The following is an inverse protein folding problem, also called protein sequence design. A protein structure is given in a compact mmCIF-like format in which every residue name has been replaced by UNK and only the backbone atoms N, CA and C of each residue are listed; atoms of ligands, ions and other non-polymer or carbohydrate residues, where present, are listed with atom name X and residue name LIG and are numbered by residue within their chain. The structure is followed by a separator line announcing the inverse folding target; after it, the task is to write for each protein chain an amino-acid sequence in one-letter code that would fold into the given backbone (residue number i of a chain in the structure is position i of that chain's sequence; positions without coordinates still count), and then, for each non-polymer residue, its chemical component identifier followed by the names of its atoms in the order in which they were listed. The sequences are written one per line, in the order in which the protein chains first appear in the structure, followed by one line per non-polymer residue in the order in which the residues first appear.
data_IF_332272216082
#
_entry.id   IF_332272216082
#
_cell.length_a   1.000
_cell.length_b   1.000
_cell.length_c   1.000
_cell.angle_alpha   90.00
_cell.angle_beta   90.00
_cell.angle_gamma   90.00
#
_symmetry.space_group_name_H-M   'P 1'
#
loop_
_entity.id
_entity.type
_entity.pdbx_description
1 polymer ?
#
# COMPACT_ATOMS: atom_id res chain seq x y z
N UNK A 1 36.89 4.84 1.79
CA UNK A 1 36.25 4.85 3.24
C UNK A 1 35.70 6.04 4.14
N UNK A 2 35.23 7.06 3.48
CA UNK A 2 34.58 8.09 3.87
C UNK A 2 33.23 7.42 2.89
N UNK A 3 33.53 7.59 1.93
CA UNK A 3 32.37 7.89 0.56
C UNK A 3 31.29 6.56 0.57
N UNK A 4 31.86 5.08 1.57
CA UNK A 4 31.33 4.24 1.53
C UNK A 4 30.28 3.91 2.51
N UNK A 5 30.63 4.77 3.69
CA UNK A 5 29.70 4.95 4.76
C UNK A 5 28.57 5.53 4.40
N UNK A 6 28.88 6.51 3.99
CA UNK A 6 27.68 7.83 3.64
C UNK A 6 26.55 7.22 2.09
N UNK A 7 27.38 6.35 1.67
CA UNK A 7 26.85 5.60 0.08
C UNK A 7 25.51 4.51 1.17
N UNK A 8 26.08 4.07 2.15
CA UNK A 8 25.45 2.54 2.55
C UNK A 8 24.03 3.14 3.60
N UNK A 9 24.50 4.45 4.09
CA UNK A 9 23.31 5.29 4.50
C UNK A 9 22.53 5.54 4.17
N UNK A 10 22.44 6.16 2.83
CA UNK A 10 21.30 6.38 2.08
C UNK A 10 20.84 5.38 1.16
N UNK A 11 21.05 4.15 0.93
CA UNK A 11 20.62 2.89 0.24
C UNK A 11 20.07 2.77 1.75
N UNK A 12 20.16 2.56 2.88
CA UNK A 12 19.48 2.00 3.95
C UNK A 12 17.95 2.88 4.42
N UNK A 13 18.11 4.16 3.59
CA UNK A 13 17.48 5.16 3.72
C UNK A 13 16.20 5.57 2.87
N UNK A 14 16.75 5.03 1.45
CA UNK A 14 15.84 4.60 0.37
C UNK A 14 14.83 3.48 0.46
N UNK A 15 15.25 2.59 0.80
CA UNK A 15 14.83 1.22 1.16
C UNK A 15 14.14 1.46 2.44
N UNK A 16 13.68 2.22 3.37
CA UNK A 16 13.22 2.23 4.08
C UNK A 16 11.74 3.39 3.70
N UNK A 17 12.13 3.82 3.58
CA UNK A 17 11.12 4.85 2.37
C UNK A 17 10.02 4.32 1.57
N UNK A 18 10.99 3.36 0.58
CA UNK A 18 10.39 2.55 -0.13
C UNK A 18 9.43 1.54 0.55
N UNK A 19 9.86 0.64 1.53
CA UNK A 19 8.92 -0.32 2.63
C UNK A 19 7.86 0.57 3.11
N UNK A 20 7.72 1.78 3.30
CA UNK A 20 7.18 2.58 4.13
C UNK A 20 5.80 3.17 2.51
N UNK A 21 6.30 2.95 1.61
CA UNK A 21 5.37 3.74 0.53
C UNK A 21 4.54 2.27 0.21
N UNK A 22 5.68 1.18 0.22
CA UNK A 22 4.85 -0.64 -0.18
C UNK A 22 3.63 -0.55 1.39
N UNK A 23 4.32 -0.05 2.08
CA UNK A 23 3.21 -0.64 3.41
C UNK A 23 2.12 0.17 3.54
N UNK A 24 2.01 1.38 3.05
CA UNK A 24 0.94 2.31 2.97
C UNK A 24 -0.03 1.65 2.23
N UNK A 25 0.58 1.26 1.04
CA UNK A 25 0.08 0.70 -0.30
C UNK A 25 -0.89 -0.62 0.07
N UNK A 26 0.05 -1.37 0.54
CA UNK A 26 -0.78 -2.54 0.97
C UNK A 26 -1.50 -2.76 2.29
N UNK A 27 -1.92 -1.53 2.94
CA UNK A 27 -2.58 -1.44 4.11
C UNK A 27 -3.98 -1.21 3.31
N UNK A 28 -3.65 -0.06 2.73
CA UNK A 28 -4.98 0.72 1.91
C UNK A 28 -5.73 -0.36 0.91
N UNK A 29 -4.87 -1.31 0.11
CA UNK A 29 -5.63 -2.55 -0.12
C UNK A 29 -6.63 -3.28 0.72
N UNK A 30 -5.63 -3.90 1.83
CA UNK A 30 -6.28 -4.61 3.24
C UNK A 30 -7.66 -3.96 3.77
N UNK A 31 -7.56 -2.49 3.93
CA UNK A 31 -8.42 -1.84 4.18
C UNK A 31 -9.84 -1.93 3.30
N UNK A 32 -9.33 -1.26 1.78
CA UNK A 32 -10.61 -1.70 0.76
C UNK A 32 -11.21 -3.09 0.71
N UNK A 33 -9.99 -3.89 0.75
CA UNK A 33 -10.45 -5.63 0.91
C UNK A 33 -11.42 -5.73 2.27
N UNK A 34 -11.14 -5.44 3.53
CA UNK A 34 -11.60 -5.78 4.91
C UNK A 34 -13.12 -4.79 4.55
N UNK A 35 -13.13 -3.71 4.21
CA UNK A 35 -14.66 -2.65 3.59
C UNK A 35 -15.27 -3.70 2.94
N UNK A 36 -14.80 -4.26 2.16
CA UNK A 36 -15.91 -5.10 1.67
C UNK A 36 -16.47 -6.33 1.69
N UNK A 37 -15.28 -7.36 2.54
CA UNK A 37 -15.87 -8.26 3.24
C UNK A 37 -16.21 -7.79 5.09
N UNK A 38 -16.24 -6.81 5.24
CA UNK A 38 -16.79 -5.89 6.15
C UNK A 38 -18.57 -6.54 6.45
N UNK A 39 -19.38 -6.43 5.41
CA UNK A 39 -20.89 -7.17 4.98
C UNK A 39 -20.68 -8.68 5.45
N UNK A 40 -19.93 -9.37 5.18
CA UNK A 40 -20.10 -10.73 5.31
C UNK A 40 -19.59 -10.81 6.77
N UNK A 41 -19.06 -9.98 7.40
CA UNK A 41 -18.72 -10.29 9.11
C UNK A 41 -19.69 -9.72 9.79
N UNK A 42 -20.75 -8.95 9.01
CA UNK A 42 -21.50 -8.38 9.92
C UNK A 42 -21.68 -6.94 10.85
N UNK A 43 -20.56 -6.47 10.75
CA UNK A 43 -20.41 -5.01 10.72
C UNK A 43 -21.39 -4.28 9.61
N UNK A 44 -22.37 -3.53 9.85
CA UNK A 44 -23.36 -3.24 9.49
C UNK A 44 -23.16 -1.75 9.69
N UNK A 45 -21.84 -1.03 8.50
CA UNK A 45 -22.30 0.23 8.77
C UNK A 45 -23.12 0.72 8.18
N UNK A 46 -24.25 1.93 8.91
CA UNK A 46 -25.45 2.68 8.44
C UNK A 46 -24.57 3.76 6.99
N UNK A 47 -23.98 3.21 6.83
CA UNK A 47 -23.42 3.87 4.85
C UNK A 47 -23.76 3.46 4.34
N UNK A 48 -24.60 4.13 3.08
CA UNK A 48 -25.33 3.68 1.93
C UNK A 48 -24.50 2.81 1.57
N UNK A 49 -25.04 1.97 0.98
CA UNK A 49 -24.31 0.76 0.11
C UNK A 49 -23.44 1.00 -1.08
N UNK A 50 -24.25 2.27 -1.65
CA UNK A 50 -23.12 2.62 -2.98
C UNK A 50 -22.16 3.52 -3.12
N UNK A 51 -22.01 3.80 -1.14
CA UNK A 51 -20.94 4.81 -1.13
C UNK A 51 -19.45 3.48 -0.24
N UNK A 52 -20.23 2.73 0.59
CA UNK A 52 -19.14 1.66 0.99
C UNK A 52 -18.93 0.94 -0.38
N UNK A 53 -19.53 0.57 -1.08
CA UNK A 53 -18.38 -0.02 -2.40
C UNK A 53 -17.89 0.69 -3.61
N UNK A 54 -18.11 2.18 -3.40
CA UNK A 54 -17.36 3.13 -4.16
C UNK A 54 -16.27 3.32 -3.92
N UNK A 55 -16.28 3.24 -2.22
CA UNK A 55 -15.05 3.76 -1.17
C UNK A 55 -14.21 2.26 -1.55
N UNK A 56 -14.71 1.50 -1.26
CA UNK A 56 -13.96 -0.20 -1.41
C UNK A 56 -12.85 -0.35 -2.76
N UNK A 57 -13.78 0.46 -3.73
CA UNK A 57 -13.08 -0.18 -5.44
C UNK A 57 -12.26 0.67 -5.27
N UNK A 58 -12.42 2.30 -5.04
CA UNK A 58 -11.69 3.64 -4.93
C UNK A 58 -10.22 3.55 -4.35
N UNK A 59 -10.06 2.64 -2.98
CA UNK A 59 -9.08 1.69 -1.95
C UNK A 59 -8.43 0.60 -2.78
N UNK A 60 -9.25 -0.41 -3.64
CA UNK A 60 -8.44 -1.07 -4.33
C UNK A 60 -7.91 -0.69 -5.48
N UNK A 61 -8.63 -0.46 -6.49
CA UNK A 61 -7.59 0.11 -7.30
C UNK A 61 -6.48 1.24 -6.67
N UNK A 62 -6.94 1.97 -5.79
CA UNK A 62 -5.65 3.40 -5.63
C UNK A 62 -4.23 2.24 -5.12
N UNK A 63 -4.80 1.20 -4.08
CA UNK A 63 -4.07 0.59 -3.35
C UNK A 63 -3.08 -0.47 -4.54
N UNK A 64 -4.09 -1.24 -5.19
CA UNK A 64 -3.22 -2.10 -6.48
C UNK A 64 -2.36 -1.30 -7.24
N UNK A 65 -2.84 0.14 -8.00
CA UNK A 65 -1.73 0.98 -8.46
C UNK A 65 -0.58 1.23 -8.00
N UNK A 66 -0.74 1.66 -6.48
CA UNK A 66 0.53 1.73 -5.81
C UNK A 66 1.27 0.90 -5.69
N UNK A 67 0.35 -0.41 -5.13
CA UNK A 67 1.57 -1.55 -5.27
C UNK A 67 2.31 -1.77 -6.26
N UNK A 68 1.58 -1.89 -7.28
CA UNK A 68 2.49 -2.07 -8.68
C UNK A 68 3.68 -1.06 -9.13
N UNK A 69 2.95 -0.17 -8.95
CA UNK A 69 4.77 0.76 -8.66
C UNK A 69 5.39 1.20 -8.41
N UNK A 70 5.10 0.71 -7.05
CA UNK A 70 5.98 -0.05 -5.68
C UNK A 70 6.55 -1.26 -6.74
N UNK A 71 6.10 -2.21 -7.23
CA UNK A 71 7.15 -3.42 -7.58
C UNK A 71 7.92 -3.55 -8.48
N UNK A 72 7.69 -2.43 -9.18
CA UNK A 72 8.33 -2.25 -10.55
C UNK A 72 9.91 -1.70 -10.05
N UNK A 73 10.06 -1.21 -8.92
CA UNK A 73 10.98 -0.65 -7.95
C UNK A 73 12.22 -1.67 -7.40
N UNK A 74 11.45 -2.60 -7.23
CA UNK A 74 12.46 -3.90 -6.34
C UNK A 74 12.87 -5.07 -6.99
N UNK A 75 12.78 -4.95 -7.91
CA UNK A 75 13.07 -6.61 -9.13
C UNK A 75 13.95 -6.45 -10.12
N UNK A 76 14.80 -5.23 -10.06
CA UNK A 76 15.68 -5.29 -11.55
C UNK A 76 17.10 -4.09 -10.52
N UNK A 77 17.78 -4.44 -9.72
CA UNK A 77 18.84 -4.25 -9.73
C UNK A 77 19.12 -5.36 -9.03
N UNK A 78 19.95 -6.20 -9.70
CA UNK A 78 21.28 -6.97 -9.72
C UNK A 78 22.34 -6.28 -9.35
#
# INVERSE_FOLDING_TARGET
MASDQQDNRKKQYNLMRSILDYGMGILILGFGGFFLFSDRLGFNFELEPFFKYFFAFMCIIYGAWRIYRGYQKNYYSE
#
